data_IF_210835499679
#
_entry.id   IF_210835499679
#
_cell.length_a   1.000
_cell.length_b   1.000
_cell.length_c   1.000
_cell.angle_alpha   90.00
_cell.angle_beta   90.00
_cell.angle_gamma   90.00
#
_symmetry.space_group_name_H-M   'P 1'
#
loop_
_entity.id
_entity.type
_entity.pdbx_description
1 polymer ?
#
# COMPACT_ATOMS: atom_id res chain seq x y z
N UNK A 1 -12.54 -1.06 -29.98
CA UNK A 1 -12.27 -1.33 -28.46
C UNK A 1 -11.43 -1.14 -27.95
N UNK A 2 -10.32 -0.10 -27.70
CA UNK A 2 -9.05 0.16 -26.81
C UNK A 2 -8.85 -0.49 -26.16
N UNK A 3 -7.81 -1.83 -26.22
CA UNK A 3 -7.40 -2.20 -24.90
C UNK A 3 -6.81 -1.31 -24.35
N UNK A 4 -7.19 -1.64 -23.09
CA UNK A 4 -6.79 -0.42 -22.22
C UNK A 4 -5.77 -1.19 -21.07
N UNK A 5 -4.33 -0.75 -21.88
CA UNK A 5 -3.14 -1.75 -21.29
C UNK A 5 -2.55 -1.07 -20.01
N UNK A 6 -3.39 -2.07 -19.40
CA UNK A 6 -3.34 -1.91 -17.23
C UNK A 6 -1.72 -1.33 -17.55
N UNK A 7 -1.46 -0.37 -16.71
CA UNK A 7 -0.03 0.23 -16.37
C UNK A 7 0.58 -0.84 -15.42
N UNK A 8 1.93 -1.43 -15.84
CA UNK A 8 2.68 -1.97 -15.29
C UNK A 8 3.71 -1.94 -14.42
N UNK A 9 4.01 -1.54 -13.48
CA UNK A 9 4.85 -0.69 -12.36
C UNK A 9 6.66 -1.76 -12.53
N UNK A 10 7.25 -0.62 -13.02
CA UNK A 10 8.75 -0.95 -12.77
C UNK A 10 8.92 -1.74 -11.82
N UNK A 11 9.55 -2.65 -11.37
CA UNK A 11 10.15 -3.38 -10.16
C UNK A 11 11.28 -2.50 -9.53
N UNK A 12 11.70 -2.34 -8.65
CA UNK A 12 12.98 -1.96 -7.76
C UNK A 12 14.03 -3.14 -8.43
N UNK A 13 14.14 -4.35 -7.98
CA UNK A 13 14.93 -5.29 -7.62
C UNK A 13 15.08 -5.83 -9.53
N UNK A 14 16.08 -6.40 -9.54
CA UNK A 14 16.55 -6.62 -11.16
C UNK A 14 17.06 -8.10 -11.54
N UNK A 15 16.18 -8.92 -11.09
CA UNK A 15 16.53 -10.42 -10.98
C UNK A 15 15.32 -10.91 -11.69
N UNK A 16 15.71 -12.19 -12.59
CA UNK A 16 14.87 -12.69 -13.33
C UNK A 16 13.87 -13.44 -12.68
N UNK A 17 12.44 -13.65 -12.79
CA UNK A 17 10.92 -13.87 -12.52
C UNK A 17 11.77 -15.28 -11.82
N UNK A 18 10.72 -15.88 -10.20
CA UNK A 18 11.15 -16.51 -9.29
C UNK A 18 10.04 -17.56 -9.61
N UNK A 19 9.81 -19.08 -9.79
CA UNK A 19 9.00 -19.79 -9.89
C UNK A 19 8.63 -20.15 -8.35
N UNK A 20 7.58 -19.73 -8.24
CA UNK A 20 6.93 -20.32 -6.60
C UNK A 20 5.25 -20.19 -7.23
N UNK A 21 4.27 -21.10 -6.59
CA UNK A 21 3.22 -20.72 -6.43
C UNK A 21 2.42 -19.84 -5.13
N UNK A 22 1.53 -18.80 -5.44
CA UNK A 22 1.23 -18.26 -4.41
C UNK A 22 -0.59 -18.46 -4.70
N UNK A 23 -1.17 -18.80 -3.47
CA UNK A 23 -2.77 -18.88 -3.28
C UNK A 23 -3.14 -17.78 -2.10
N UNK A 24 -4.44 -17.37 -2.51
CA UNK A 24 -4.77 -15.95 -1.25
C UNK A 24 -5.82 -17.64 -0.67
N UNK A 25 -5.44 -18.24 -0.45
CA UNK A 25 -6.44 -18.94 1.07
C UNK A 25 -6.05 -18.96 2.26
N UNK A 26 -7.02 -19.44 3.15
CA UNK A 26 -6.51 -19.05 4.95
C UNK A 26 -5.33 -19.52 5.45
N UNK A 27 -4.66 -21.11 4.83
CA UNK A 27 -3.72 -21.29 5.46
C UNK A 27 -2.35 -20.92 4.68
N UNK A 28 -2.44 -20.37 3.71
CA UNK A 28 -1.04 -19.75 3.12
C UNK A 28 -1.19 -18.24 2.78
N UNK A 29 -2.10 -17.40 3.33
CA UNK A 29 -2.06 -16.19 3.45
C UNK A 29 -2.55 -15.47 4.70
N UNK A 30 -2.32 -15.34 5.66
CA UNK A 30 -2.80 -14.93 6.83
C UNK A 30 -2.32 -13.48 7.14
N UNK A 31 -3.08 -12.79 7.54
CA UNK A 31 -3.22 -10.85 8.19
C UNK A 31 -3.76 -11.07 9.54
N UNK A 32 -2.85 -10.46 10.05
CA UNK A 32 -3.01 -9.99 11.72
C UNK A 32 -3.15 -8.27 11.49
N UNK A 33 -4.07 -7.45 12.22
CA UNK A 33 -3.57 -5.81 12.04
C UNK A 33 -3.60 -6.04 13.58
N UNK A 34 -2.51 -4.70 13.03
CA UNK A 34 -2.23 -3.86 14.50
C UNK A 34 -2.28 -3.16 14.81
N UNK A 35 -3.21 -2.93 15.91
CA UNK A 35 -3.51 -1.62 16.65
C UNK A 35 -2.95 -0.76 16.63
N UNK A 36 -3.51 0.74 16.63
CA UNK A 36 -2.50 1.63 16.46
C UNK A 36 -1.91 2.37 17.78
N UNK A 37 -2.72 1.78 18.67
CA UNK A 37 -2.34 1.85 20.64
C UNK A 37 -3.12 1.11 21.26
N UNK A 38 -2.48 0.78 22.75
CA UNK A 38 -3.05 -0.28 23.34
C UNK A 38 -4.29 0.29 23.90
N UNK A 39 -5.63 -0.71 24.05
CA UNK A 39 -6.62 -0.46 24.18
C UNK A 39 -6.93 -0.52 25.98
N UNK A 40 -7.46 0.72 26.22
CA UNK A 40 -7.80 1.32 28.10
C UNK A 40 -8.30 0.41 28.92
N UNK A 41 -8.93 -0.70 28.33
CA UNK A 41 -9.05 -1.66 29.57
C UNK A 41 -10.55 -1.29 30.29
N UNK A 42 -10.75 -0.11 29.69
CA UNK A 42 -12.09 0.73 30.60
C UNK A 42 -12.87 1.35 29.53
N UNK A 43 -14.01 2.21 29.35
CA UNK A 43 -14.62 2.72 28.83
C UNK A 43 -16.03 2.05 28.41
N UNK A 44 -16.67 2.91 27.16
CA UNK A 44 -17.92 2.56 26.88
C UNK A 44 -18.24 1.43 25.41
N UNK A 45 -17.01 1.20 24.83
CA UNK A 45 -16.78 0.63 23.91
C UNK A 45 -16.06 -1.01 24.09
N UNK A 46 -16.58 -1.96 23.99
CA UNK A 46 -15.57 -3.24 23.63
C UNK A 46 -15.05 -3.22 22.40
N UNK A 47 -14.02 -3.41 21.91
CA UNK A 47 -13.40 -3.99 21.26
C UNK A 47 -13.00 -5.24 20.95
N UNK A 48 -13.87 -6.01 19.84
CA UNK A 48 -13.84 -7.39 19.59
C UNK A 48 -12.70 -7.83 18.70
N UNK A 49 -11.43 -8.57 18.82
CA UNK A 49 -11.07 -9.25 17.92
C UNK A 49 -11.62 -10.54 17.81
N UNK A 50 -11.45 -10.49 16.39
CA UNK A 50 -11.86 -11.64 15.32
C UNK A 50 -11.00 -12.30 14.21
N UNK A 51 -11.18 -13.10 14.41
CA UNK A 51 -10.11 -14.46 13.27
C UNK A 51 -11.14 -14.75 12.26
N UNK A 52 -11.07 -14.52 11.34
CA UNK A 52 -12.02 -14.80 10.20
C UNK A 52 -12.19 -15.16 9.28
N UNK A 53 -12.16 -16.10 7.95
CA UNK A 53 -11.62 -17.17 7.11
C UNK A 53 -12.43 -16.91 5.74
N UNK A 54 -11.96 -16.35 4.59
CA UNK A 54 -12.98 -16.33 3.55
C UNK A 54 -14.08 -15.49 3.68
N UNK A 55 -13.87 -14.45 4.43
CA UNK A 55 -15.12 -13.82 5.01
C UNK A 55 -15.06 -11.99 4.98
N UNK A 56 -15.54 -10.96 4.40
CA UNK A 56 -15.68 -9.84 4.15
C UNK A 56 -15.44 -9.04 5.66
N UNK A 57 -14.94 -7.95 5.75
CA UNK A 57 -15.05 -6.95 7.01
C UNK A 57 -16.77 -6.97 7.41
N UNK A 58 -17.82 -6.71 6.18
CA UNK A 58 -19.35 -6.02 6.22
C UNK A 58 -19.66 -7.62 6.69
N UNK A 59 -19.78 -8.70 5.83
CA UNK A 59 -19.95 -9.88 6.07
C UNK A 59 -19.97 -10.43 8.17
N UNK A 60 -18.75 -9.79 8.49
CA UNK A 60 -18.48 -10.31 9.60
C UNK A 60 -19.05 -9.16 10.71
N UNK A 61 -19.55 -8.24 10.57
CA UNK A 61 -20.39 -6.98 11.14
C UNK A 61 -21.49 -7.52 11.12
N UNK A 62 -22.14 -7.83 9.94
CA UNK A 62 -23.41 -8.63 9.66
C UNK A 62 -23.94 -9.92 10.65
N UNK A 63 -22.66 -10.74 10.45
CA UNK A 63 -22.56 -11.74 11.85
C UNK A 63 -22.77 -11.46 13.63
N UNK A 64 -21.76 -10.36 13.60
CA UNK A 64 -21.70 -9.75 15.11
C UNK A 64 -23.04 -8.71 15.22
N UNK A 65 -23.64 -8.10 14.18
CA UNK A 65 -25.01 -7.45 14.34
C UNK A 65 -26.19 -8.42 14.61
N UNK A 66 -26.54 -9.48 14.03
CA UNK A 66 -27.39 -10.60 13.99
C UNK A 66 -27.25 -11.53 15.75
N UNK A 67 -25.89 -10.99 16.46
CA UNK A 67 -26.06 -12.11 17.38
C UNK A 67 -26.76 -10.80 18.53
N UNK A 68 -25.34 -9.78 18.09
CA UNK A 68 -25.75 -8.93 19.59
C UNK A 68 -26.69 -7.66 19.13
N UNK A 69 -27.78 -7.39 18.26
CA UNK A 69 -28.35 -6.52 18.26
C UNK A 69 -28.11 -5.24 17.76
N UNK A 70 -26.50 -4.80 17.62
CA UNK A 70 -26.03 -4.01 17.50
C UNK A 70 -26.33 -3.43 16.02
N UNK A 71 -26.77 -2.70 15.34
CA UNK A 71 -26.97 -1.74 14.27
C UNK A 71 -25.42 -1.53 13.48
N UNK A 72 -25.50 -1.77 12.35
CA UNK A 72 -24.30 -2.00 11.65
C UNK A 72 -23.44 -0.49 11.39
N UNK A 73 -23.90 0.89 11.81
CA UNK A 73 -23.84 1.99 11.92
C UNK A 73 -22.88 2.47 13.03
N UNK A 74 -22.97 1.34 14.46
CA UNK A 74 -22.92 1.57 15.56
C UNK A 74 -21.44 0.54 15.45
N UNK A 75 -20.93 -0.06 14.46
CA UNK A 75 -19.62 -0.81 14.79
C UNK A 75 -18.71 0.75 14.41
N UNK A 76 -17.44 0.11 14.29
CA UNK A 76 -16.47 0.90 14.36
C UNK A 76 -15.06 -0.37 13.76
N UNK A 77 -14.56 0.28 12.99
CA UNK A 77 -13.20 -0.37 12.54
C UNK A 77 -12.01 0.19 11.96
N UNK A 78 -10.92 -0.10 11.69
CA UNK A 78 -9.93 0.37 11.30
C UNK A 78 -9.66 0.82 9.66
N UNK A 79 -10.16 -0.26 8.92
CA UNK A 79 -9.53 -0.74 8.01
C UNK A 79 -10.71 -1.88 7.76
N UNK A 80 -10.90 -1.77 5.94
CA UNK A 80 -11.17 -3.41 5.24
C UNK A 80 -10.35 -4.11 5.01
N UNK A 81 -10.66 -5.20 5.20
CA UNK A 81 -9.88 -6.53 5.08
C UNK A 81 -10.48 -7.52 3.89
N UNK A 82 -9.55 -7.58 3.20
CA UNK A 82 -9.71 -8.59 2.01
C UNK A 82 -11.30 -10.04 2.54
N UNK A 83 -12.03 -10.73 1.08
CA UNK A 83 -12.38 -11.60 1.24
C UNK A 83 -11.24 -13.67 1.66
N UNK A 84 -10.69 -12.69 1.01
CA UNK A 84 -9.47 -14.01 0.64
C UNK A 84 -8.52 -14.23 2.02
N UNK A 85 -8.25 -15.54 2.56
CA UNK A 85 -7.27 -15.30 3.28
C UNK A 85 -7.61 -15.74 4.95
N UNK A 86 -7.01 -16.23 5.76
CA UNK A 86 -7.27 -15.80 7.11
C UNK A 86 -6.84 -14.31 7.54
N UNK A 87 -7.79 -13.80 8.59
CA UNK A 87 -7.40 -12.47 8.63
C UNK A 87 -7.77 -12.00 10.22
N UNK A 88 -7.15 -11.62 11.00
CA UNK A 88 -7.30 -11.07 12.30
C UNK A 88 -7.59 -9.76 12.46
N UNK A 89 -8.64 -9.30 13.09
CA UNK A 89 -9.12 -7.80 12.77
C UNK A 89 -9.99 -7.20 14.24
N UNK A 90 -9.75 -5.84 14.62
CA UNK A 90 -10.47 -5.34 15.37
C UNK A 90 -11.56 -4.49 15.46
N UNK A 91 -12.70 -4.69 15.98
CA UNK A 91 -14.13 -4.42 15.74
C UNK A 91 -14.27 -3.67 17.13
N UNK A 92 -14.95 -2.33 16.78
CA UNK A 92 -15.77 -2.08 17.79
C UNK A 92 -17.25 -2.00 18.17
N UNK A 93 -18.01 -1.61 19.25
CA UNK A 93 -19.47 -1.68 19.20
C UNK A 93 -19.39 -1.20 21.11
N UNK A 94 -21.16 -0.89 21.08
CA UNK A 94 -20.83 -0.38 22.53
C UNK A 94 -20.95 -1.16 23.45
N UNK A 95 -20.65 -1.03 24.84
CA UNK A 95 -20.40 -2.01 25.36
C UNK A 95 -21.45 -2.77 26.36
N UNK A 96 -22.27 -2.00 26.63
CA UNK A 96 -23.86 -2.72 27.16
C UNK A 96 -24.36 -3.88 25.99
N UNK A 97 -23.57 -4.09 24.78
CA UNK A 97 -24.07 -5.38 24.02
C UNK A 97 -23.08 -6.39 24.00
N UNK A 98 -21.63 -6.04 24.96
CA UNK A 98 -20.78 -7.31 25.41
C UNK A 98 -21.28 -8.53 25.92
N UNK A 99 -22.32 -8.41 26.45
CA UNK A 99 -22.83 -10.22 27.17
C UNK A 99 -23.92 -10.81 26.07
N UNK A 100 -23.86 -10.66 25.25
CA UNK A 100 -24.65 -11.05 23.84
C UNK A 100 -23.45 -11.99 23.11
N UNK A 101 -22.28 -11.56 23.21
CA UNK A 101 -21.07 -11.98 22.37
C UNK A 101 -20.41 -13.91 23.51
N UNK A 102 -21.33 -14.06 24.29
CA UNK A 102 -20.62 -15.02 25.15
C UNK A 102 -21.33 -16.11 24.61
N UNK A 103 -22.40 -16.55 23.59
CA UNK A 103 -22.74 -17.12 22.73
C UNK A 103 -22.24 -17.15 20.92
N UNK A 104 -21.59 -16.37 21.04
CA UNK A 104 -20.78 -16.30 19.37
C UNK A 104 -20.39 -17.22 19.42
N UNK A 105 -21.32 -18.18 17.88
CA UNK A 105 -20.56 -18.77 17.28
C UNK A 105 -21.00 -18.80 15.80
N UNK A 106 -20.17 -19.28 14.99
CA UNK A 106 -19.72 -19.02 13.63
C UNK A 106 -18.75 -19.64 12.56
N UNK A 107 -19.08 -20.46 11.65
CA UNK A 107 -18.87 -21.16 10.73
C UNK A 107 -17.13 -20.91 10.36
N UNK A 108 -17.27 -19.67 10.07
CA UNK A 108 -15.69 -18.91 9.88
C UNK A 108 -15.37 -17.39 10.38
N UNK A 109 -16.04 -17.53 11.11
CA UNK A 109 -15.52 -16.93 12.08
C UNK A 109 -15.21 -16.86 13.93
N UNK A 110 -14.22 -16.01 13.97
CA UNK A 110 -14.21 -16.44 15.75
C UNK A 110 -13.71 -15.14 16.57
N UNK A 111 -14.73 -15.48 17.73
CA UNK A 111 -13.61 -14.20 18.96
C UNK A 111 -12.53 -14.68 19.42
N UNK A 112 -11.84 -13.90 18.89
CA UNK A 112 -9.99 -14.23 20.14
C UNK A 112 -10.33 -13.50 21.36
N UNK A 113 -10.64 -12.51 21.55
CA UNK A 113 -10.25 -11.70 22.97
C UNK A 113 -11.73 -10.61 22.50
N UNK A 114 -11.63 -10.04 23.96
CA UNK A 114 -12.07 -8.46 23.86
C UNK A 114 -11.77 -7.72 25.34
N UNK A 115 -11.97 -6.58 24.63
CA UNK A 115 -11.06 -5.37 25.68
C UNK A 115 -11.79 -4.33 25.56
N UNK A 116 -12.23 -3.66 26.89
CA UNK A 116 -13.07 -2.23 27.22
C UNK A 116 -12.39 -1.40 26.62
N UNK A 117 -12.60 -0.02 25.60
CA UNK A 117 -12.13 1.28 25.42
C UNK A 117 -13.26 2.49 25.14
N UNK A 118 -12.23 3.07 25.80
CA UNK A 118 -12.92 4.48 25.98
C UNK A 118 -13.78 5.19 24.61
N UNK A 119 -13.03 4.93 23.44
CA UNK A 119 -13.47 5.20 22.03
C UNK A 119 -13.55 4.40 20.82
N UNK A 120 -14.98 4.68 19.90
CA UNK A 120 -15.04 3.87 18.71
C UNK A 120 -13.74 3.42 17.71
N UNK A 121 -13.23 2.66 17.27
CA UNK A 121 -12.28 2.62 16.21
C UNK A 121 -12.60 3.24 15.10
N UNK A 122 -11.81 3.85 14.01
CA UNK A 122 -12.39 4.71 13.33
C UNK A 122 -11.47 4.59 11.76
N UNK A 123 -11.82 4.28 10.79
CA UNK A 123 -10.75 4.06 9.94
C UNK A 123 -9.32 5.07 9.79
N UNK A 124 -8.43 4.08 9.90
CA UNK A 124 -7.15 4.53 9.89
C UNK A 124 -7.11 4.72 11.06
N UNK A 125 -7.48 3.74 12.59
CA UNK A 125 -6.99 3.76 13.80
C UNK A 125 -6.02 2.57 13.81
N UNK A 126 -4.98 1.88 12.80
CA UNK A 126 -4.29 1.06 12.61
C UNK A 126 -2.79 1.48 12.52
N UNK A 127 -2.01 0.89 13.11
CA UNK A 127 -0.61 0.94 13.01
C UNK A 127 -0.14 0.47 11.54
N UNK A 128 -0.35 -0.90 11.12
CA UNK A 128 -0.03 -1.52 9.82
C UNK A 128 -0.90 -2.94 10.17
N UNK A 129 0.06 -3.94 9.15
CA UNK A 129 -0.82 -5.23 9.11
C UNK A 129 0.63 -6.02 9.23
N UNK A 130 0.52 -7.29 10.12
CA UNK A 130 1.53 -8.62 9.93
C UNK A 130 0.91 -9.65 9.09
N UNK A 131 2.03 -10.36 8.33
CA UNK A 131 1.57 -11.17 7.49
C UNK A 131 2.17 -11.95 7.40
N UNK A 132 1.62 -13.37 7.35
CA UNK A 132 2.13 -14.62 7.10
C UNK A 132 2.03 -15.28 5.50
N UNK A 133 2.96 -15.68 4.69
CA UNK A 133 2.62 -15.75 3.47
C UNK A 133 3.65 -17.17 3.26
N UNK A 134 2.58 -18.52 2.87
CA UNK A 134 3.54 -19.59 2.20
C UNK A 134 3.52 -19.30 0.69
N UNK A 135 4.50 -19.97 -0.16
CA UNK A 135 4.84 -20.03 -1.30
C UNK A 135 5.10 -21.40 -1.37
N UNK A 136 4.69 -21.80 -2.38
CA UNK A 136 4.68 -23.48 -2.63
C UNK A 136 5.16 -23.98 -3.70
N UNK A 137 5.67 -25.39 -4.39
CA UNK A 137 6.29 -25.48 -5.41
C UNK A 137 7.56 -24.83 -5.35
N UNK A 138 8.44 -24.22 -4.28
CA UNK A 138 9.67 -24.04 -4.52
C UNK A 138 10.71 -24.82 -4.40
N UNK A 139 11.31 -25.12 -5.49
CA UNK A 139 12.44 -25.76 -5.70
C UNK A 139 13.81 -24.98 -4.66
N UNK A 140 14.75 -25.82 -4.65
CA UNK A 140 15.46 -25.12 -3.97
C UNK A 140 16.79 -24.35 -4.30
N UNK A 141 16.51 -24.34 -6.03
CA UNK A 141 17.52 -23.18 -6.40
C UNK A 141 16.64 -22.05 -6.91
N UNK A 142 15.46 -22.03 -6.36
CA UNK A 142 14.19 -20.94 -6.07
C UNK A 142 14.35 -20.03 -5.06
N UNK A 143 14.10 -21.20 -3.95
CA UNK A 143 14.31 -20.85 -2.77
C UNK A 143 15.57 -19.78 -2.35
N UNK A 144 16.56 -20.05 -2.54
CA UNK A 144 18.07 -19.26 -2.42
C UNK A 144 17.83 -17.69 -3.29
N UNK A 145 16.85 -17.76 -4.40
CA UNK A 145 16.41 -16.65 -4.92
C UNK A 145 15.60 -15.92 -4.00
N UNK A 146 14.56 -16.49 -3.77
CA UNK A 146 13.54 -15.97 -2.73
C UNK A 146 13.89 -15.56 -1.52
N UNK A 147 15.38 -16.23 -0.80
CA UNK A 147 16.22 -15.51 0.23
C UNK A 147 16.67 -13.96 -0.20
N UNK A 148 17.58 -14.52 -1.11
CA UNK A 148 17.79 -12.64 -1.68
C UNK A 148 17.17 -11.89 -1.85
N UNK A 149 15.82 -11.86 -2.41
CA UNK A 149 15.10 -11.07 -2.81
C UNK A 149 14.61 -10.43 -1.26
N UNK A 150 14.30 -11.57 -0.27
CA UNK A 150 13.49 -11.38 0.68
C UNK A 150 15.12 -9.96 1.68
N UNK A 151 15.93 -10.23 1.25
CA UNK A 151 17.07 -9.33 2.21
C UNK A 151 17.52 -8.18 1.27
N UNK A 152 17.90 -8.57 0.21
CA UNK A 152 17.54 -7.30 -0.64
C UNK A 152 16.23 -5.99 -0.97
N UNK A 153 14.93 -6.60 -0.21
CA UNK A 153 13.78 -5.52 0.40
C UNK A 153 13.94 -5.32 1.58
N UNK A 154 14.47 -6.45 2.36
CA UNK A 154 14.49 -5.81 4.04
C UNK A 154 15.55 -4.75 4.12
N UNK A 155 17.06 -4.79 3.32
CA UNK A 155 18.27 -3.84 3.58
C UNK A 155 17.58 -2.59 2.50
N UNK A 156 17.67 -2.66 1.58
CA UNK A 156 16.77 -1.23 0.55
C UNK A 156 15.34 -0.73 0.47
N UNK A 157 14.71 -1.54 1.08
CA UNK A 157 13.11 -0.86 0.95
C UNK A 157 12.60 -1.41 -0.46
N UNK A 158 11.48 -1.50 -0.45
CA UNK A 158 10.25 -1.02 -1.95
C UNK A 158 9.98 0.16 -2.22
N UNK A 159 9.04 -0.12 -3.06
CA UNK A 159 8.30 0.60 -4.21
C UNK A 159 6.54 0.65 -3.57
N UNK A 160 6.34 1.61 -2.87
CA UNK A 160 5.11 1.59 -2.27
C UNK A 160 3.92 1.52 -3.22
N UNK A 161 3.57 0.96 -4.06
CA UNK A 161 2.67 1.13 -4.64
C UNK A 161 1.23 0.79 -4.54
N UNK A 162 0.54 1.57 -4.98
CA UNK A 162 -1.26 0.99 -4.85
C UNK A 162 -1.17 -0.58 -5.20
N UNK A 163 -1.51 -1.37 -5.18
CA UNK A 163 -1.85 -2.84 -5.72
C UNK A 163 -3.29 -2.85 -6.22
N UNK A 164 -3.40 -3.82 -6.99
CA UNK A 164 -4.25 -4.62 -8.56
C UNK A 164 -5.82 -4.08 -7.72
N UNK A 165 -5.55 -4.72 -6.74
CA UNK A 165 -6.91 -4.18 -5.87
C UNK A 165 -7.75 -3.02 -6.01
N UNK A 166 -7.35 -1.82 -6.07
CA UNK A 166 -7.71 -0.84 -6.32
C UNK A 166 -8.10 -0.13 -7.56
N UNK A 167 -7.82 -0.94 -8.36
CA UNK A 167 -8.05 -0.53 -9.88
C UNK A 167 -9.30 -0.98 -10.29
N UNK A 168 -9.97 -2.19 -9.90
CA UNK A 168 -10.83 -3.22 -9.73
C UNK A 168 -10.70 -4.56 -10.71
N UNK A 169 -11.50 -5.34 -10.75
CA UNK A 169 -11.35 -6.70 -11.64
C UNK A 169 -10.78 -6.51 -13.08
N UNK A 170 -10.87 -5.70 -13.20
CA UNK A 170 -10.51 -5.14 -15.11
C UNK A 170 -9.61 -3.99 -15.45
N UNK A 171 -8.93 -3.76 -13.99
CA UNK A 171 -8.14 -2.58 -14.28
C UNK A 171 -9.06 -0.93 -14.70
N UNK A 172 -10.00 -0.96 -15.07
CA UNK A 172 -10.88 0.40 -15.64
C UNK A 172 -11.19 1.40 -14.76
N UNK A 173 -10.95 1.29 -13.05
CA UNK A 173 -11.22 1.94 -12.08
C UNK A 173 -10.87 3.70 -12.39
N UNK A 174 -9.35 3.46 -12.87
CA UNK A 174 -9.17 4.67 -13.29
C UNK A 174 -9.51 5.77 -13.90
N UNK A 175 -9.72 4.71 -15.03
CA UNK A 175 -10.56 5.35 -16.22
C UNK A 175 -12.05 5.85 -16.07
N UNK A 176 -12.63 5.07 -15.40
CA UNK A 176 -14.14 5.69 -14.58
C UNK A 176 -13.89 6.92 -14.04
N UNK A 177 -12.51 6.89 -12.99
CA UNK A 177 -12.15 8.27 -12.40
C UNK A 177 -12.09 9.60 -12.63
N UNK A 178 -11.42 9.02 -13.97
CA UNK A 178 -11.42 10.32 -15.40
C UNK A 178 -12.40 10.96 -15.71
N UNK A 179 -13.42 9.89 -16.55
CA UNK A 179 -14.40 10.15 -16.66
C UNK A 179 -15.29 10.87 -16.25
N UNK A 180 -15.63 10.15 -14.92
CA UNK A 180 -16.39 11.17 -13.63
C UNK A 180 -15.59 12.23 -13.53
N UNK A 181 -14.33 12.87 -13.39
CA UNK A 181 -14.07 14.18 -13.27
C UNK A 181 -14.05 15.22 -14.53
N UNK A 182 -14.47 14.24 -15.71
CA UNK A 182 -14.33 15.12 -16.94
C UNK A 182 -15.73 15.29 -17.05
N UNK A 183 -16.26 14.61 -16.83
CA UNK A 183 -18.08 14.55 -17.89
C UNK A 183 -19.05 14.47 -16.54
N UNK A 184 -18.73 14.34 -14.86
CA UNK A 184 -19.95 13.61 -14.00
C UNK A 184 -20.31 12.46 -14.83
N UNK A 185 -19.79 11.82 -15.33
CA UNK A 185 -20.51 10.21 -15.78
C UNK A 185 -19.50 9.21 -15.68
N UNK A 186 -20.03 7.87 -15.75
CA UNK A 186 -19.46 6.59 -15.40
C UNK A 186 -20.21 5.55 -16.52
N UNK A 187 -19.32 5.28 -17.67
CA UNK A 187 -19.49 4.60 -18.31
C UNK A 187 -21.20 5.22 -19.24
N UNK A 188 -20.71 6.62 -19.98
CA UNK A 188 -21.66 7.79 -20.10
C UNK A 188 -23.09 7.70 -19.10
N UNK A 189 -23.37 7.24 -18.27
CA UNK A 189 -24.18 7.81 -16.93
C UNK A 189 -23.92 8.39 -16.17
N UNK A 190 -25.02 9.22 -15.61
CA UNK A 190 -24.71 9.88 -14.25
C UNK A 190 -24.77 9.33 -13.49
N UNK A 191 -23.27 9.08 -12.33
CA UNK A 191 -23.65 8.62 -11.44
C UNK A 191 -23.85 9.79 -10.29
N UNK A 192 -25.10 8.35 -9.41
CA UNK A 192 -25.51 9.17 -8.46
C UNK A 192 -25.20 8.76 -7.16
N UNK A 193 -23.97 7.57 -6.72
CA UNK A 193 -23.59 7.11 -5.68
C UNK A 193 -22.09 8.01 -5.39
N UNK A 194 -22.22 9.16 -4.02
CA UNK A 194 -21.37 9.60 -3.80
C UNK A 194 -19.89 9.10 -3.09
N UNK A 195 -20.14 7.85 -2.58
CA UNK A 195 -19.00 6.90 -2.24
C UNK A 195 -18.36 6.03 -3.12
N UNK A 196 -18.96 5.84 -4.09
CA UNK A 196 -18.68 4.96 -5.41
C UNK A 196 -17.64 6.24 -6.38
N UNK A 197 -18.42 7.33 -6.29
CA UNK A 197 -17.57 8.54 -6.97
C UNK A 197 -16.08 8.75 -6.55
N UNK A 198 -16.06 9.13 -5.04
CA UNK A 198 -15.04 9.23 -4.55
C UNK A 198 -13.88 7.79 -4.69
N UNK A 199 -14.50 6.65 -4.33
CA UNK A 199 -13.73 5.12 -4.60
C UNK A 199 -12.81 5.34 -6.10
N UNK A 200 -14.00 6.10 -6.87
CA UNK A 200 -13.67 5.81 -8.70
C UNK A 200 -12.17 7.13 -9.29
N UNK A 201 -12.33 8.16 -8.03
CA UNK A 201 -11.74 9.51 -8.45
C UNK A 201 -10.31 8.95 -7.81
N UNK A 202 -10.27 8.26 -6.24
CA UNK A 202 -9.29 7.70 -5.64
C UNK A 202 -8.64 6.78 -6.50
N UNK A 203 -9.10 6.24 -7.31
CA UNK A 203 -8.40 5.03 -8.04
C UNK A 203 -7.63 5.88 -9.38
N UNK A 204 -8.15 6.70 -9.84
CA UNK A 204 -7.59 7.79 -10.78
C UNK A 204 -6.45 8.08 -10.06
N UNK A 205 -6.33 9.18 -8.99
CA UNK A 205 -5.42 9.70 -8.16
C UNK A 205 -3.85 8.21 -8.46
N UNK A 206 -4.97 7.56 -7.91
CA UNK A 206 -4.04 6.33 -7.15
C UNK A 206 -3.00 5.54 -8.84
N UNK A 207 -3.53 5.65 -9.67
CA UNK A 207 -3.21 5.48 -10.99
C UNK A 207 -1.64 6.33 -11.41
N UNK A 208 -2.14 7.44 -11.21
CA UNK A 208 -1.17 9.16 -11.67
C UNK A 208 0.06 8.53 -10.49
N UNK A 209 -0.25 7.97 -9.21
CA UNK A 209 0.75 8.02 -8.53
C UNK A 209 1.75 6.60 -8.76
N UNK A 210 1.10 5.81 -9.07
CA UNK A 210 1.88 4.53 -9.71
C UNK A 210 3.01 4.77 -10.76
N UNK A 211 2.14 5.42 -11.96
CA UNK A 211 3.27 6.12 -13.04
C UNK A 211 4.27 7.19 -12.36
N UNK A 212 3.80 8.03 -12.05
CA UNK A 212 4.78 8.71 -10.98
C UNK A 212 5.98 7.75 -9.98
N UNK A 213 5.40 6.73 -9.32
CA UNK A 213 6.51 6.82 -8.55
C UNK A 213 7.25 5.32 -9.75
N UNK A 214 6.82 4.66 -10.83
CA UNK A 214 7.30 3.58 -11.36
C UNK A 214 8.40 5.00 -12.12
N UNK A 215 8.02 6.17 -12.71
CA UNK A 215 9.07 6.78 -12.96
C UNK A 215 10.20 7.20 -12.34
N UNK A 216 10.04 7.41 -11.51
CA UNK A 216 10.91 7.38 -10.01
C UNK A 216 12.02 6.39 -9.76
N UNK A 217 11.15 5.17 -9.59
CA UNK A 217 12.37 3.92 -10.17
C UNK A 217 12.87 3.60 -11.51
N UNK A 218 12.31 4.32 -12.48
CA UNK A 218 13.10 4.63 -13.69
C UNK A 218 14.57 5.16 -13.39
N UNK A 219 14.35 6.12 -12.87
CA UNK A 219 14.93 7.34 -12.70
C UNK A 219 15.85 7.11 -11.74
N UNK A 220 15.99 6.21 -10.78
CA UNK A 220 16.85 6.02 -10.04
C UNK A 220 17.84 4.70 -10.44
N UNK A 221 17.08 3.63 -11.46
CA UNK A 221 18.07 3.10 -11.64
C UNK A 221 18.71 3.47 -13.23
N UNK A 222 18.17 4.37 -13.84
CA UNK A 222 19.38 4.53 -15.14
C UNK A 222 20.62 5.80 -14.28
N UNK A 223 19.65 5.94 -13.18
CA UNK A 223 21.22 6.74 -12.73
C UNK A 223 22.49 5.83 -12.40
N UNK A 224 22.02 4.37 -11.50
CA UNK A 224 23.41 3.77 -11.52
C UNK A 224 23.49 3.15 -12.87
N UNK A 225 22.69 3.01 -14.06
CA UNK A 225 23.69 2.31 -14.99
C UNK A 225 24.18 2.87 -16.25
N UNK A 226 23.47 4.04 -16.53
CA UNK A 226 23.87 5.09 -17.58
C UNK A 226 24.91 5.85 -17.23
N UNK A 227 25.63 6.67 -18.35
CA UNK A 227 26.48 7.76 -18.07
C UNK A 227 26.28 8.95 -17.97
N UNK A 228 26.32 10.13 -17.49
CA UNK A 228 26.04 11.18 -17.46
C UNK A 228 25.29 11.84 -18.51
N UNK A 229 26.27 11.72 -19.98
CA UNK A 229 25.51 12.29 -21.48
C UNK A 229 24.34 11.05 -21.89
N UNK A 230 24.40 9.82 -21.60
CA UNK A 230 22.90 9.38 -21.63
C UNK A 230 22.06 9.73 -20.79
N UNK A 231 21.67 10.27 -19.56
CA UNK A 231 21.10 10.75 -18.48
C UNK A 231 20.74 12.32 -19.22
N UNK A 232 21.77 12.46 -20.12
CA UNK A 232 21.19 14.26 -20.36
C UNK A 232 20.35 13.95 -21.44
N UNK A 233 20.09 12.78 -22.78
CA UNK A 233 19.58 12.61 -23.43
C UNK A 233 18.28 12.25 -22.96
N UNK A 234 18.24 11.09 -21.77
CA UNK A 234 17.01 10.12 -21.32
C UNK A 234 15.97 11.65 -20.83
N UNK A 235 16.57 11.97 -19.62
CA UNK A 235 16.11 13.67 -19.17
C UNK A 235 16.39 14.88 -19.54
N UNK A 236 16.21 15.48 -20.89
CA UNK A 236 16.73 16.74 -21.38
C UNK A 236 15.96 18.05 -20.00
N UNK A 237 14.90 17.65 -19.56
CA UNK A 237 14.30 18.54 -18.82
C UNK A 237 15.24 18.08 -17.14
N UNK A 238 16.06 17.63 -17.09
CA UNK A 238 16.83 17.47 -15.78
C UNK A 238 18.27 18.21 -16.00
N UNK A 239 18.65 19.63 -15.26
CA UNK A 239 19.74 20.00 -15.59
C UNK A 239 20.99 18.70 -14.87
N UNK A 240 22.14 19.16 -15.56
CA UNK A 240 23.46 18.53 -15.52
C UNK A 240 23.91 18.24 -14.30
N UNK A 241 23.83 19.45 -13.09
CA UNK A 241 23.53 19.51 -11.70
C UNK A 241 22.81 18.41 -10.82
N UNK A 242 21.99 18.13 -11.60
CA UNK A 242 21.03 17.36 -10.82
C UNK A 242 21.30 16.23 -11.01
N UNK A 243 21.60 15.73 -12.71
CA UNK A 243 21.94 14.65 -13.12
C UNK A 243 23.33 14.29 -12.53
N UNK A 244 24.19 14.86 -11.73
CA UNK A 244 25.47 14.76 -10.95
C UNK A 244 24.75 13.69 -9.63
N UNK A 245 24.10 14.95 -9.19
CA UNK A 245 23.38 14.52 -7.67
C UNK A 245 22.89 13.14 -7.76
N UNK A 246 21.75 12.71 -8.30
CA UNK A 246 21.53 11.64 -8.95
C UNK A 246 22.40 10.39 -8.77
N UNK A 247 23.11 10.79 -9.57
CA UNK A 247 24.55 9.91 -9.96
C UNK A 247 25.42 9.60 -8.50
N UNK A 248 25.76 10.72 -7.66
CA UNK A 248 26.46 10.45 -7.03
C UNK A 248 26.10 9.88 -5.82
N UNK A 249 24.60 9.55 -5.31
CA UNK A 249 23.73 9.08 -4.39
C UNK A 249 24.14 7.39 -4.52
N UNK A 250 24.40 6.53 -3.36
CA UNK A 250 24.74 5.41 -2.96
C UNK A 250 23.60 4.44 -3.14
N UNK A 251 22.37 5.00 -2.30
CA UNK A 251 20.99 4.43 -2.52
C UNK A 251 20.71 4.16 -3.75
N UNK A 252 19.67 2.89 -3.78
CA UNK A 252 19.14 3.02 -4.94
C UNK A 252 17.73 3.53 -5.18
N UNK A 253 16.87 4.45 -4.06
CA UNK A 253 16.06 5.39 -4.53
C UNK A 253 16.36 6.52 -4.41
N UNK A 254 16.78 7.36 -5.29
CA UNK A 254 17.58 8.39 -5.48
C UNK A 254 16.70 9.90 -4.98
N UNK A 255 17.42 10.42 -3.76
CA UNK A 255 16.13 11.91 -3.92
C UNK A 255 16.64 12.84 -4.87
N UNK A 256 15.62 13.54 -4.76
CA UNK A 256 15.62 14.78 -6.04
C UNK A 256 15.35 15.87 -5.10
N UNK A 257 16.38 17.18 -5.56
CA UNK A 257 15.76 18.35 -4.10
C UNK A 257 14.33 19.12 -4.74
N UNK A 258 14.03 19.68 -3.46
CA UNK A 258 12.46 20.24 -4.06
C UNK A 258 11.69 18.92 -3.48
N UNK A 259 12.02 17.37 -3.55
CA UNK A 259 10.72 16.56 -3.52
C UNK A 259 10.08 16.76 -1.99
N UNK A 260 8.95 16.63 -2.02
CA UNK A 260 8.61 16.64 -0.79
C UNK A 260 8.67 14.75 -0.14
N UNK A 261 9.23 15.24 1.33
CA UNK A 261 9.64 14.07 2.42
C UNK A 261 8.37 14.22 3.40
N UNK A 262 8.66 12.98 4.26
CA UNK A 262 7.96 12.60 5.48
C UNK A 262 8.77 12.11 6.47
N UNK A 263 8.88 12.23 8.11
CA UNK A 263 9.25 11.73 8.44
C UNK A 263 8.33 10.05 8.62
N UNK A 264 9.50 9.10 8.72
CA UNK A 264 9.36 7.68 8.96
C UNK A 264 8.85 7.22 10.22
N UNK A 265 8.10 6.16 10.41
CA UNK A 265 7.29 5.65 9.98
C UNK A 265 5.80 6.76 10.19
N UNK A 266 5.76 7.60 10.55
CA UNK A 266 4.83 8.83 10.82
C UNK A 266 5.37 10.24 11.15
N UNK A 267 4.60 10.94 10.67
CA UNK A 267 5.09 12.67 10.21
C UNK A 267 4.38 13.32 9.89
N UNK A 268 5.08 14.32 9.61
CA UNK A 268 4.51 15.46 8.50
C UNK A 268 5.37 15.25 7.72
N UNK A 269 5.09 16.10 6.43
CA UNK A 269 5.78 16.24 5.00
C UNK A 269 6.87 17.56 5.42
N UNK A 270 7.66 17.51 4.75
CA UNK A 270 8.41 18.94 4.46
C UNK A 270 9.08 18.74 3.05
N UNK A 271 9.68 19.62 2.56
CA UNK A 271 10.36 19.91 1.28
C UNK A 271 11.68 19.31 1.80
N UNK A 272 12.53 18.32 0.49
CA UNK A 272 14.10 18.27 0.86
C UNK A 272 14.67 19.44 0.03
N UNK A 273 15.62 20.05 0.85
CA UNK A 273 15.84 21.30 0.79
C UNK A 273 17.77 20.85 0.94
N UNK A 274 17.96 20.17 1.59
CA UNK A 274 19.55 19.73 1.76
C UNK A 274 19.98 17.73 1.23
N UNK A 275 20.07 18.02 0.10
CA UNK A 275 20.14 16.43 -0.38
C UNK A 275 20.93 15.20 0.40
N UNK A 276 22.00 16.19 1.41
CA UNK A 276 23.63 15.25 1.95
C UNK A 276 23.06 14.98 2.97
N UNK A 277 22.26 16.09 4.18
CA UNK A 277 21.58 16.18 5.02
C UNK A 277 20.58 15.08 5.17
N UNK A 278 19.45 15.32 4.46
CA UNK A 278 18.29 14.52 4.34
C UNK A 278 18.51 12.89 3.50
N UNK A 279 19.37 12.74 3.09
CA UNK A 279 20.23 11.84 2.52
C UNK A 279 20.64 10.93 3.50
N UNK A 280 21.24 11.20 4.35
CA UNK A 280 21.78 10.74 5.70
C UNK A 280 20.65 10.37 6.40
N UNK A 281 19.82 10.92 6.58
CA UNK A 281 18.40 10.45 7.35
C UNK A 281 17.43 9.26 6.74
N UNK A 282 17.28 10.12 5.13
CA UNK A 282 16.62 8.52 4.27
C UNK A 282 17.35 7.38 4.65
N UNK A 283 18.62 6.95 4.76
CA UNK A 283 19.71 5.59 4.92
C UNK A 283 19.19 5.44 6.04
N UNK A 284 19.04 6.06 6.98
CA UNK A 284 18.99 5.78 8.72
C UNK A 284 17.31 5.30 8.93
N UNK A 285 16.77 5.63 7.86
CA UNK A 285 15.14 5.17 7.69
C UNK A 285 14.19 6.25 8.81
N UNK A 286 14.52 7.35 9.27
CA UNK A 286 14.07 8.15 10.03
C UNK A 286 12.98 8.85 8.95
N UNK A 287 13.04 9.40 7.73
CA UNK A 287 12.69 9.50 6.95
C UNK A 287 12.34 8.93 5.39
N UNK A 288 11.18 9.11 4.84
CA UNK A 288 11.15 8.56 2.87
C UNK A 288 10.72 9.68 2.26
N UNK A 289 10.46 9.46 0.75
CA UNK A 289 9.85 10.01 -0.43
C UNK A 289 8.33 9.99 -0.27
N UNK A 290 8.14 11.04 -0.41
CA UNK A 290 6.49 11.06 -0.32
C UNK A 290 6.12 11.71 -2.25
N UNK A 291 4.92 10.88 -2.85
CA UNK A 291 4.52 10.81 -3.77
C UNK A 291 3.46 11.97 -3.97
N UNK A 292 2.67 12.44 -4.76
CA UNK A 292 1.39 13.31 -5.12
C UNK A 292 0.39 12.33 -5.27
N UNK A 293 -0.73 12.25 -3.88
CA UNK A 293 -1.95 12.18 -4.35
C UNK A 293 -2.90 12.96 -5.02
N UNK A 294 -3.25 13.80 -6.17
CA UNK A 294 -3.09 15.29 -7.03
C UNK A 294 -4.75 15.61 -6.08
N UNK A 295 -4.90 17.13 -5.82
CA UNK A 295 -5.93 17.69 -5.22
C UNK A 295 -5.69 18.98 -4.36
N UNK A 296 -6.28 19.93 -4.24
CA UNK A 296 -6.27 20.87 -3.71
C UNK A 296 -5.58 21.07 -2.74
N UNK A 297 -5.82 20.28 -1.36
CA UNK A 297 -4.66 20.49 -0.20
C UNK A 297 -3.25 19.53 -0.47
N UNK A 298 -2.92 19.51 -1.60
CA UNK A 298 -1.65 18.22 -1.13
C UNK A 298 -0.65 19.14 -1.35
N UNK A 299 0.34 18.61 -0.65
CA UNK A 299 1.71 20.06 -0.18
C UNK A 299 2.42 19.58 -1.56
N UNK A 300 3.09 20.24 -2.18
CA UNK A 300 3.71 20.85 -3.25
C UNK A 300 5.21 21.04 -3.28
N UNK A 301 6.07 19.84 -4.24
CA UNK A 301 6.62 19.60 -4.56
C UNK A 301 7.63 21.07 -5.48
N UNK A 302 9.28 21.05 -5.51
CA UNK A 302 9.68 22.42 -5.98
C UNK A 302 10.80 22.03 -6.99
N UNK A 303 11.18 22.62 -7.84
CA UNK A 303 12.49 22.83 -8.05
C UNK A 303 12.45 21.61 -9.45
N UNK A 304 13.06 20.93 -9.28
CA UNK A 304 13.28 19.44 -10.36
C UNK A 304 12.44 18.47 -10.00
N UNK A 305 11.93 18.34 -8.64
CA UNK A 305 11.07 17.19 -8.44
C UNK A 305 9.59 17.72 -9.10
N UNK A 306 9.58 18.80 -9.14
CA UNK A 306 8.32 19.43 -9.44
C UNK A 306 8.26 19.19 -11.08
N UNK A 307 9.25 19.19 -11.85
CA UNK A 307 9.36 19.01 -13.21
C UNK A 307 8.56 17.62 -13.27
N UNK A 308 9.41 16.61 -12.43
CA UNK A 308 9.51 15.44 -12.63
C UNK A 308 7.71 15.19 -12.28
N UNK A 309 7.20 15.78 -11.55
CA UNK A 309 6.01 15.62 -10.96
C UNK A 309 4.43 16.01 -12.05
N UNK A 310 4.75 17.54 -12.92
CA UNK A 310 4.10 17.67 -13.64
C UNK A 310 4.06 17.03 -14.96
N UNK A 311 5.21 16.23 -15.72
CA UNK A 311 5.07 15.48 -16.73
C UNK A 311 3.64 14.14 -16.61
N UNK A 312 3.84 13.97 -14.93
CA UNK A 312 2.28 12.90 -15.20
C UNK A 312 1.10 13.34 -14.33
N UNK A 313 1.50 14.63 -13.66
CA UNK A 313 0.29 14.96 -13.21
C UNK A 313 -0.48 15.71 -13.71
N UNK A 314 0.38 16.58 -15.11
CA UNK A 314 -0.45 17.66 -15.86
C UNK A 314 -1.76 17.21 -16.66
N UNK A 315 -2.45 16.33 -16.47
CA UNK A 315 -3.79 16.10 -16.61
C UNK A 315 -5.12 16.13 -15.40
N UNK A 316 -4.40 15.80 -14.65
CA UNK A 316 -5.25 16.12 -12.67
C UNK A 316 -5.01 17.51 -12.61
N UNK A 317 -4.06 17.99 -12.55
CA UNK A 317 -4.32 19.98 -12.73
C UNK A 317 -5.25 20.25 -12.65
N UNK A 318 -5.70 20.09 -13.83
CA UNK A 318 -7.14 21.09 -14.53
C UNK A 318 -8.39 20.39 -13.90
N UNK A 319 -8.45 19.41 -12.77
CA UNK A 319 -9.13 18.71 -11.37
C UNK A 319 -9.24 19.25 -10.79
N UNK A 320 -7.82 19.45 -9.93
CA UNK A 320 -6.95 19.92 -8.70
C UNK A 320 -8.34 20.21 -7.67
N UNK A 321 -9.01 21.10 -8.03
CA UNK A 321 -10.29 21.86 -7.33
C UNK A 321 -11.38 20.68 -6.57
N UNK A 322 -11.71 19.84 -7.62
CA UNK A 322 -12.11 18.56 -7.35
C UNK A 322 -11.86 17.09 -6.86
N UNK A 323 -10.93 17.38 -6.51
CA UNK A 323 -9.89 16.02 -5.89
C UNK A 323 -9.77 17.01 -4.21
N UNK A 324 -9.44 15.94 -3.21
CA UNK A 324 -8.87 16.93 -1.90
C UNK A 324 -7.15 17.05 -1.81
N UNK A 325 -7.04 15.62 -2.58
CA UNK A 325 -5.67 15.80 -2.45
C UNK A 325 -4.56 15.16 -0.98
N UNK A 326 -3.01 14.64 -0.98
CA UNK A 326 -2.11 14.75 -0.10
C UNK A 326 -1.24 14.21 -0.60
N UNK A 327 -0.57 13.25 0.28
CA UNK A 327 0.97 12.65 -0.28
C UNK A 327 1.01 11.65 0.60
N UNK A 328 1.88 10.84 0.09
CA UNK A 328 1.99 9.13 0.08
C UNK A 328 3.21 8.78 0.06
N UNK A 329 3.97 7.74 0.87
CA UNK A 329 5.05 7.11 1.21
C UNK A 329 5.37 6.31 0.09
N UNK A 330 6.24 7.24 -0.49
CA UNK A 330 6.63 5.96 -2.24
C UNK A 330 7.77 4.88 -1.61
N UNK A 331 8.09 5.15 -0.85
CA UNK A 331 9.73 4.17 -0.63
C UNK A 331 9.73 3.66 1.16
N UNK A 332 8.72 2.38 0.86
CA UNK A 332 8.81 1.81 2.21
C UNK A 332 9.79 0.19 2.33
N UNK A 333 9.67 0.31 3.93
CA UNK A 333 10.79 -1.15 4.70
C UNK A 333 9.71 -1.78 4.60
N UNK A 334 10.44 -3.51 5.02
CA UNK A 334 10.03 -4.17 5.35
C UNK A 334 10.14 -4.16 7.48
N UNK A 335 8.94 -4.59 8.34
CA UNK A 335 9.18 -4.50 9.97
C UNK A 335 9.36 -6.16 9.58
N UNK A 336 10.16 -6.21 11.01
CA UNK A 336 10.43 -7.97 11.23
C UNK A 336 10.15 -9.42 10.02
N UNK A 337 11.24 -8.92 9.49
CA UNK A 337 10.94 -9.98 8.22
C UNK A 337 11.39 -11.36 8.55
N UNK A 338 11.12 -12.17 8.47
CA UNK A 338 11.92 -13.47 8.22
C UNK A 338 10.91 -14.34 7.47
N UNK A 339 12.17 -15.86 6.82
CA UNK A 339 11.44 -16.45 6.24
C UNK A 339 12.09 -17.48 6.59
N UNK A 340 11.55 -18.83 6.10
CA UNK A 340 11.89 -20.11 6.46
C UNK A 340 11.74 -21.16 4.77
N UNK A 341 12.63 -21.69 4.41
CA UNK A 341 12.29 -22.54 3.37
C UNK A 341 12.65 -24.09 3.97
N UNK A 342 11.28 -25.05 3.16
CA UNK A 342 11.13 -26.58 3.99
C UNK A 342 11.15 -27.53 2.73
N UNK A 343 12.13 -27.84 2.52
CA UNK A 343 12.71 -28.32 1.29
C UNK A 343 11.60 -29.43 0.79
N UNK A 344 11.47 -30.59 2.17
CA UNK A 344 10.87 -31.87 1.87
C UNK A 344 9.09 -31.36 1.64
N UNK A 345 8.45 -30.07 1.66
CA UNK A 345 7.19 -30.00 1.15
C UNK A 345 7.33 -28.53 0.32
N UNK A 346 8.51 -28.30 -0.41
CA UNK A 346 8.63 -27.25 -1.39
C UNK A 346 8.05 -26.35 -1.12
N UNK A 347 8.26 -25.78 -0.03
CA UNK A 347 7.32 -24.54 0.66
C UNK A 347 8.67 -23.71 1.58
N UNK A 348 8.13 -22.21 1.08
CA UNK A 348 8.69 -21.14 1.54
C UNK A 348 7.88 -20.37 2.22
N UNK A 349 8.72 -19.98 3.25
CA UNK A 349 7.35 -19.03 4.22
C UNK A 349 7.90 -17.68 4.14
N UNK A 350 7.41 -16.45 4.29
CA UNK A 350 7.81 -15.56 4.42
C UNK A 350 7.04 -15.03 5.33
N UNK A 351 7.03 -14.12 6.77
CA UNK A 351 6.89 -13.23 7.90
C UNK A 351 7.34 -11.54 7.40
N UNK A 352 6.57 -10.68 7.87
CA UNK A 352 6.73 -9.25 7.68
C UNK A 352 5.76 -8.26 8.18
N UNK A 353 6.00 -7.26 8.63
CA UNK A 353 4.80 -6.15 8.98
C UNK A 353 4.98 -5.12 7.95
N UNK A 354 3.97 -3.98 7.87
CA UNK A 354 3.67 -3.33 6.81
C UNK A 354 2.63 -2.33 7.47
N UNK A 355 3.54 -0.90 7.24
CA UNK A 355 2.64 -0.11 8.03
C UNK A 355 1.05 0.32 7.13
N UNK A 356 0.37 0.75 7.62
CA UNK A 356 -0.77 1.10 7.26
C UNK A 356 -0.82 1.63 5.51
N UNK A 357 -1.66 1.46 4.67
CA UNK A 357 -1.48 1.66 3.50
C UNK A 357 -0.82 0.90 2.37
N UNK A 358 0.15 -0.03 2.75
CA UNK A 358 1.16 -1.11 1.90
C UNK A 358 0.36 -1.82 1.90
N UNK A 359 0.80 -2.79 0.57
CA UNK A 359 0.25 -3.74 0.21
C UNK A 359 0.84 -5.19 -0.06
N UNK A 360 0.85 -6.11 0.46
CA UNK A 360 2.09 -7.25 0.78
C UNK A 360 1.76 -8.21 -0.53
N UNK A 361 0.78 -7.77 -1.55
CA UNK A 361 1.14 -8.19 -2.80
C UNK A 361 1.96 -7.82 -3.49
N UNK A 362 1.96 -6.34 -3.29
CA UNK A 362 2.96 -5.45 -4.29
C UNK A 362 5.01 -5.75 -4.20
N UNK A 363 4.42 -5.86 -2.32
CA UNK A 363 6.19 -6.69 -1.91
C UNK A 363 5.90 -8.30 -2.48
N UNK A 364 5.26 -8.82 -2.67
CA UNK A 364 4.85 -9.80 -3.32
C UNK A 364 5.96 -9.68 -5.21
N UNK A 365 5.04 -9.52 -5.68
CA UNK A 365 5.32 -8.76 -7.13
C UNK A 365 6.42 -8.60 -7.33
N UNK A 366 7.15 -7.74 -6.23
CA UNK A 366 8.39 -7.36 -6.37
C UNK A 366 9.10 -8.53 -6.00
N UNK A 367 9.14 -9.47 -4.91
CA UNK A 367 9.82 -10.30 -4.41
C UNK A 367 10.24 -11.47 -5.88
N UNK A 368 8.73 -11.95 -6.77
CA UNK A 368 8.27 -12.85 -7.99
C UNK A 368 8.79 -12.10 -8.77
N UNK A 369 9.05 -11.12 -9.43
CA UNK A 369 8.83 -10.64 -10.44
C UNK A 369 8.11 -10.87 -11.60
N UNK A 370 6.60 -10.96 -11.08
CA UNK A 370 5.14 -11.78 -12.03
C UNK A 370 4.41 -11.42 -11.39
N UNK A 371 3.27 -11.41 -12.00
CA UNK A 371 1.78 -10.73 -11.60
C UNK A 371 1.68 -12.05 -10.63
N UNK A 372 0.96 -11.91 -9.52
CA UNK A 372 0.72 -12.86 -8.54
C UNK A 372 -0.78 -13.68 -8.82
N UNK A 373 -1.51 -12.86 -9.84
CA UNK A 373 -2.90 -13.36 -10.18
C UNK A 373 -2.95 -13.59 -11.67
N UNK A 374 -1.90 -13.84 -12.36
CA UNK A 374 -1.53 -14.55 -13.56
C UNK A 374 -1.46 -16.06 -13.20
#
# INVERSE_FOLDING_TARGET
MQETTIFKPLYALTHAPINAYFSKNSDDFVVREIPLYAFSGQGEHIIVEICKKDMTTQEALHALSEISGVKMRDFGYAGLKDKQGMTTQFISMPRKFEAALANFSHEKMKILSLAAHDNKLRIGHLKGNSFFIRLKKVMPSEAAKLEQAVRNIDEAGYANYFGYQRFGKYGDNAQSGLELLKSGTVNGKKSKNPKLNDFLISAFQSDLFNRWLSKRVEISRFAQDFSLGELAQIYPYLDNAILKNLKSQKRFFKLIEGEVLGHYPHGKCFLCEDLDAEGARFDARDITSCGLIAGAKAYEAQGAAKVVEDQIFAQANKFKAKMTGSRRFAWCYLEDASYKYNEEKAHFTINFTLQKGSYATVVLEEILHKNIFE
#
